data_IF_661742774577
#
_entry.id   IF_661742774577
#
_cell.length_a   1.000
_cell.length_b   1.000
_cell.length_c   1.000
_cell.angle_alpha   90.00
_cell.angle_beta   90.00
_cell.angle_gamma   90.00
#
_symmetry.space_group_name_H-M   'P 1'
#
loop_
_entity.id
_entity.type
_entity.pdbx_description
1 polymer ?
#
# COMPACT_ATOMS: atom_id res chain seq x y z
N UNK A 1 -5.12 -26.09 -14.20
CA UNK A 1 -5.82 -26.71 -12.66
C UNK A 1 -4.96 -27.36 -12.06
N UNK A 2 -3.69 -26.91 -11.74
CA UNK A 2 -2.72 -28.03 -10.72
C UNK A 2 -2.34 -27.38 -9.77
N UNK A 3 -2.07 -26.08 -9.55
CA UNK A 3 -1.22 -25.59 -8.32
C UNK A 3 -1.87 -25.24 -7.30
N UNK A 4 -2.38 -26.13 -6.70
CA UNK A 4 -3.27 -25.60 -5.35
C UNK A 4 -3.02 -26.67 -4.22
N UNK A 5 -2.78 -27.85 -5.33
CA UNK A 5 -2.40 -29.19 -4.36
C UNK A 5 -1.38 -29.35 -3.28
N UNK A 6 -0.56 -28.49 -4.08
CA UNK A 6 1.23 -29.07 -3.25
C UNK A 6 1.71 -28.40 -1.72
N UNK A 7 0.79 -27.35 -2.27
CA UNK A 7 1.11 -26.02 -0.98
C UNK A 7 0.98 -27.41 0.90
N UNK A 8 0.37 -28.61 0.79
CA UNK A 8 -0.49 -28.97 2.08
C UNK A 8 0.87 -29.90 2.60
N UNK A 9 2.10 -30.25 1.92
CA UNK A 9 3.28 -31.29 2.00
C UNK A 9 4.15 -30.72 2.67
N UNK A 10 4.19 -29.46 2.78
CA UNK A 10 5.31 -28.63 3.72
C UNK A 10 4.94 -27.64 4.36
N UNK A 11 5.20 -27.80 6.22
CA UNK A 11 4.71 -27.14 6.75
C UNK A 11 5.71 -25.98 6.88
N UNK A 12 5.81 -24.91 5.82
CA UNK A 12 6.48 -23.49 6.05
C UNK A 12 5.11 -22.95 6.19
N UNK A 13 5.15 -22.40 7.56
CA UNK A 13 4.33 -21.16 8.02
C UNK A 13 4.55 -20.32 7.04
N UNK A 14 3.26 -19.45 6.41
CA UNK A 14 3.19 -18.22 5.48
C UNK A 14 3.23 -17.13 6.72
N UNK A 15 4.83 -16.31 5.73
CA UNK A 15 4.36 -15.31 6.74
C UNK A 15 3.81 -14.63 6.73
N UNK A 16 3.77 -13.94 8.41
CA UNK A 16 2.20 -13.17 8.55
C UNK A 16 2.34 -11.74 7.53
N UNK A 17 2.99 -11.56 6.81
CA UNK A 17 2.57 -10.16 5.80
C UNK A 17 2.48 -10.68 4.34
N UNK A 18 2.86 -11.73 4.22
CA UNK A 18 2.39 -12.27 2.73
C UNK A 18 1.15 -12.20 2.21
N UNK A 19 0.79 -11.47 1.20
CA UNK A 19 -0.77 -11.48 0.54
C UNK A 19 -0.96 -13.04 -0.41
N UNK A 20 -2.20 -13.87 0.32
CA UNK A 20 -2.91 -15.37 -0.03
C UNK A 20 -4.33 -14.69 -0.72
N UNK A 21 -4.47 -15.45 -1.92
CA UNK A 21 -5.81 -15.70 -1.98
C UNK A 21 -6.37 -16.65 -1.04
N UNK A 22 -7.64 -16.51 -0.62
CA UNK A 22 -8.36 -16.67 0.12
C UNK A 22 -9.58 -17.04 -0.31
N UNK A 23 -10.81 -18.12 0.79
CA UNK A 23 -11.96 -18.38 0.15
C UNK A 23 -12.57 -18.07 1.03
N UNK A 24 -13.75 -17.85 1.07
CA UNK A 24 -15.30 -16.99 1.95
C UNK A 24 -15.42 -17.84 2.49
N UNK A 25 -15.38 -19.49 2.71
CA UNK A 25 -15.38 -20.17 3.73
C UNK A 25 -14.87 -20.25 4.88
N UNK A 26 -13.31 -19.27 4.93
CA UNK A 26 -12.43 -19.82 5.93
C UNK A 26 -13.29 -18.52 7.31
N UNK A 27 -14.22 -17.32 7.01
CA UNK A 27 -14.35 -16.65 7.49
C UNK A 27 -15.88 -16.83 8.24
N UNK A 28 -16.67 -17.59 7.95
CA UNK A 28 -18.03 -17.93 7.92
C UNK A 28 -18.60 -17.79 9.96
N UNK A 29 -17.19 -18.17 10.78
CA UNK A 29 -17.43 -18.78 12.13
C UNK A 29 -16.58 -17.77 12.37
N UNK A 30 -16.26 -16.85 11.87
CA UNK A 30 -14.85 -15.79 12.46
C UNK A 30 -15.96 -14.64 13.31
N UNK A 31 -15.88 -13.82 14.12
CA UNK A 31 -16.01 -12.38 14.35
C UNK A 31 -15.57 -11.35 13.63
N UNK A 32 -16.22 -10.56 13.62
CA UNK A 32 -15.60 -9.13 12.85
C UNK A 32 -15.46 -7.86 13.49
N UNK A 33 -13.80 -7.47 14.01
CA UNK A 33 -13.65 -6.93 15.02
C UNK A 33 -14.30 -5.09 13.68
N UNK A 34 -13.88 -5.32 13.22
CA UNK A 34 -13.94 -4.11 12.35
C UNK A 34 -13.49 -3.93 10.90
N UNK A 35 -15.10 -3.41 10.43
CA UNK A 35 -15.23 -2.96 8.74
C UNK A 35 -14.80 -1.85 8.24
N UNK A 36 -14.35 -1.79 7.08
CA UNK A 36 -14.71 -0.85 6.25
C UNK A 36 -14.31 -0.77 4.71
N UNK A 37 -15.47 -0.58 4.39
CA UNK A 37 -15.93 -1.28 2.68
C UNK A 37 -15.59 -1.93 2.70
N UNK A 38 -14.56 -2.47 1.48
CA UNK A 38 -14.16 -4.07 1.34
C UNK A 38 -13.23 -4.29 1.90
N UNK A 39 -12.80 -4.00 3.12
CA UNK A 39 -11.45 -4.49 3.67
C UNK A 39 -12.71 -5.03 5.60
N UNK A 40 -12.12 -5.80 5.88
CA UNK A 40 -12.21 -6.21 7.17
C UNK A 40 -11.37 -6.62 8.33
N UNK A 41 -11.03 -6.71 9.28
CA UNK A 41 -10.40 -7.43 10.20
C UNK A 41 -10.92 -8.61 11.27
N UNK A 42 -10.68 -9.30 11.02
CA UNK A 42 -11.59 -10.75 11.47
C UNK A 42 -10.93 -10.76 12.83
N UNK A 43 -11.57 -11.72 13.51
CA UNK A 43 -10.84 -11.94 15.46
C UNK A 43 -11.26 -13.69 14.87
N UNK A 44 -9.95 -13.88 15.98
CA UNK A 44 -10.09 -15.75 16.50
C UNK A 44 -11.35 -16.53 16.16
N UNK A 45 -11.59 -17.82 16.02
CA UNK A 45 -12.48 -18.23 15.94
C UNK A 45 -12.78 -18.83 16.71
N UNK A 46 -14.18 -18.65 17.38
CA UNK A 46 -15.15 -18.91 18.35
C UNK A 46 -16.17 -20.14 18.62
N UNK A 47 -16.02 -21.23 19.24
CA UNK A 47 -14.85 -21.35 19.95
C UNK A 47 -13.93 -21.90 18.68
N UNK A 48 -12.82 -21.44 19.80
CA UNK A 48 -11.30 -21.96 18.96
C UNK A 48 -11.18 -23.54 18.34
N UNK A 49 -10.45 -23.78 17.26
CA UNK A 49 -10.14 -24.99 16.90
C UNK A 49 -8.63 -25.59 17.50
N UNK A 50 -8.29 -26.14 18.53
CA UNK A 50 -7.03 -26.11 18.92
C UNK A 50 -6.24 -27.05 18.17
N UNK A 51 -6.51 -27.93 16.77
CA UNK A 51 -5.88 -28.08 16.15
C UNK A 51 -5.12 -27.15 14.81
N UNK A 52 -5.81 -26.29 14.60
CA UNK A 52 -5.61 -25.23 13.37
C UNK A 52 -4.86 -24.09 14.03
N UNK A 53 -3.84 -23.93 13.89
CA UNK A 53 -3.13 -22.17 14.33
C UNK A 53 -3.77 -21.42 13.51
N UNK A 54 -4.13 -21.20 13.04
CA UNK A 54 -4.88 -19.91 12.43
C UNK A 54 -6.06 -19.77 12.72
N UNK A 55 -6.76 -20.67 13.50
CA UNK A 55 -8.18 -20.36 14.03
C UNK A 55 -7.78 -19.48 15.58
N UNK A 56 -6.61 -19.08 15.58
CA UNK A 56 -6.30 -18.21 16.82
C UNK A 56 -5.45 -16.72 16.64
N UNK A 57 -5.63 -16.38 15.04
CA UNK A 57 -4.80 -15.43 14.68
C UNK A 57 -6.08 -14.38 14.70
N UNK A 58 -5.91 -13.05 14.58
CA UNK A 58 -6.64 -11.86 13.86
C UNK A 58 -5.92 -11.88 12.33
N UNK A 59 -6.92 -11.60 11.78
CA UNK A 59 -6.16 -11.14 9.83
C UNK A 59 -7.66 -10.11 9.27
N UNK A 60 -6.36 -9.29 8.58
CA UNK A 60 -7.05 -8.54 7.62
C UNK A 60 -7.38 -9.15 6.30
N UNK A 61 -8.63 -8.80 5.80
CA UNK A 61 -8.98 -9.61 4.91
C UNK A 61 -9.56 -8.39 4.00
N UNK A 62 -9.66 -8.31 2.49
CA UNK A 62 -9.76 -7.61 1.33
C UNK A 62 -10.42 -8.57 0.74
N UNK A 63 -11.96 -7.79 0.53
CA UNK A 63 -12.73 -8.66 -0.71
C UNK A 63 -12.53 -7.55 -1.73
N UNK A 64 -12.51 -8.65 -2.92
CA UNK A 64 -12.70 -7.52 -4.63
C UNK A 64 -13.64 -6.49 -4.33
N UNK A 65 -13.20 -5.58 -5.00
CA UNK A 65 -14.84 -4.16 -5.01
C UNK A 65 -15.47 -4.55 -5.95
N UNK A 66 -15.17 -4.89 -7.27
CA UNK A 66 -15.62 -4.60 -8.23
C UNK A 66 -16.24 -6.15 -9.25
N UNK A 67 -16.42 -6.98 -8.74
CA UNK A 67 -17.17 -8.27 -9.29
C UNK A 67 -18.61 -8.81 -8.55
N UNK A 68 -19.33 -8.80 -9.82
CA UNK A 68 -20.67 -9.21 -9.42
C UNK A 68 -20.86 -10.77 -9.43
N UNK A 69 -19.86 -11.30 -9.75
CA UNK A 69 -19.58 -13.19 -9.44
C UNK A 69 -18.37 -13.57 -9.39
N UNK A 70 -17.10 -13.05 -9.09
CA UNK A 70 -16.42 -13.51 -8.25
C UNK A 70 -15.89 -12.84 -7.11
N UNK A 71 -16.30 -13.58 -6.01
CA UNK A 71 -16.00 -13.29 -4.69
C UNK A 71 -14.51 -13.79 -4.17
N UNK A 72 -13.63 -12.97 -4.77
CA UNK A 72 -12.01 -13.40 -4.90
C UNK A 72 -11.89 -12.42 -3.52
N UNK A 73 -10.97 -12.69 -2.68
CA UNK A 73 -10.89 -12.61 -0.91
C UNK A 73 -9.00 -12.93 -0.92
N UNK A 74 -8.62 -11.76 -0.51
CA UNK A 74 -7.38 -11.43 -0.17
C UNK A 74 -7.20 -11.70 1.43
N UNK A 75 -6.33 -12.42 1.97
CA UNK A 75 -5.70 -12.38 3.13
C UNK A 75 -4.26 -11.46 3.39
N UNK A 76 -4.22 -10.10 3.62
CA UNK A 76 -3.39 -9.19 3.68
C UNK A 76 -2.43 -9.52 4.84
N UNK A 77 -3.02 -9.71 5.72
CA UNK A 77 -1.98 -9.74 6.88
C UNK A 77 -2.74 -10.74 8.53
N UNK A 78 -1.96 -11.12 9.26
CA UNK A 78 -2.18 -11.99 10.38
C UNK A 78 -1.57 -11.72 11.19
N UNK A 79 -1.68 -11.83 12.66
CA UNK A 79 -1.50 -11.58 14.14
C UNK A 79 -2.16 -12.36 15.15
N UNK A 80 -0.96 -12.64 16.11
CA UNK A 80 -1.90 -13.40 17.47
C UNK A 80 -1.83 -12.21 18.23
N UNK A 81 -2.03 -10.74 17.86
CA UNK A 81 -2.57 -9.62 18.81
C UNK A 81 -2.84 -8.98 18.47
N UNK A 82 -4.08 -8.60 18.71
CA UNK A 82 -5.04 -7.62 18.51
C UNK A 82 -4.75 -6.34 18.22
N UNK A 83 -4.00 -6.12 18.91
CA UNK A 83 -3.29 -4.52 19.36
C UNK A 83 -2.57 -4.36 17.59
N UNK A 84 -1.24 -5.03 17.44
CA UNK A 84 -0.80 -5.63 15.73
C UNK A 84 -1.87 -5.64 14.77
N UNK A 85 -2.98 -5.74 14.82
CA UNK A 85 -3.45 -6.67 13.55
C UNK A 85 -4.58 -4.82 13.98
N UNK A 86 -5.10 -4.22 14.71
CA UNK A 86 -5.80 -3.32 14.47
C UNK A 86 -5.02 -2.00 14.25
N UNK A 87 -3.63 -1.89 14.46
CA UNK A 87 -2.89 -0.98 14.05
C UNK A 87 -2.38 -1.19 12.46
N UNK A 88 -2.55 -2.05 11.94
CA UNK A 88 -1.93 -2.36 10.73
C UNK A 88 -3.20 -2.26 9.50
N UNK A 89 -4.74 -2.63 10.61
CA UNK A 89 -5.99 -2.82 9.51
C UNK A 89 -5.83 -0.94 9.37
N UNK A 90 -5.60 0.38 10.32
CA UNK A 90 -5.85 1.73 10.11
C UNK A 90 -5.28 2.47 9.06
N UNK A 91 -3.73 1.31 9.05
CA UNK A 91 -2.96 1.96 8.36
C UNK A 91 -3.34 1.51 6.50
N UNK A 92 -4.34 0.78 6.72
CA UNK A 92 -4.61 -0.19 5.27
C UNK A 92 -5.87 0.48 4.98
N UNK A 93 -6.96 0.24 5.75
CA UNK A 93 -8.74 0.54 5.48
C UNK A 93 -8.45 1.74 4.52
N UNK A 94 -8.12 2.95 4.82
CA UNK A 94 -8.52 3.87 3.37
C UNK A 94 -7.61 4.09 2.11
N UNK A 95 -6.21 3.68 2.83
CA UNK A 95 -5.40 3.75 1.40
C UNK A 95 -5.48 2.63 0.20
N UNK A 96 -5.47 0.88 0.92
CA UNK A 96 -5.42 0.04 -0.39
C UNK A 96 -6.82 0.11 -0.51
N UNK A 97 -8.16 0.50 -0.74
CA UNK A 97 -9.22 0.25 -1.11
C UNK A 97 -9.16 1.76 -2.27
N UNK A 98 -8.65 2.64 -1.63
CA UNK A 98 -8.56 3.81 -2.95
C UNK A 98 -7.34 3.58 -3.77
N UNK A 99 -6.98 3.05 -3.48
CA UNK A 99 -5.26 3.02 -4.49
C UNK A 99 -6.13 1.91 -5.35
N UNK A 100 -6.87 0.65 -4.67
CA UNK A 100 -7.25 -0.43 -5.70
C UNK A 100 -8.58 -0.07 -7.16
N UNK A 101 -8.83 1.24 -6.13
CA UNK A 101 -10.42 2.22 -7.28
C UNK A 101 -9.38 2.96 -8.10
N UNK A 102 -8.19 3.43 -7.72
CA UNK A 102 -7.76 4.38 -8.85
C UNK A 102 -6.78 3.84 -9.79
N UNK A 103 -6.23 2.49 -9.59
CA UNK A 103 -5.35 1.87 -10.49
C UNK A 103 -6.35 0.34 -10.86
N UNK A 104 -7.23 0.08 -11.10
CA UNK A 104 -8.06 -0.94 -10.75
C UNK A 104 -7.61 -2.29 -10.55
N UNK A 105 -5.94 -2.26 -10.23
CA UNK A 105 -5.35 -3.46 -10.27
C UNK A 105 -5.55 -4.38 -8.83
N UNK A 106 -5.94 -5.06 -9.09
CA UNK A 106 -6.19 -6.29 -7.88
C UNK A 106 -5.33 -7.40 -7.65
N UNK A 107 -4.71 -7.49 -7.85
CA UNK A 107 -3.68 -8.77 -7.74
C UNK A 107 -2.72 -9.60 -6.69
N UNK A 108 -2.62 -11.02 -6.13
CA UNK A 108 -1.53 -10.80 -5.26
C UNK A 108 -0.38 -9.94 -4.97
N UNK A 109 0.19 -9.76 -6.42
CA UNK A 109 1.65 -9.06 -6.77
C UNK A 109 1.46 -7.58 -6.37
N UNK A 110 0.23 -7.48 -6.73
CA UNK A 110 0.05 -5.92 -6.35
C UNK A 110 -0.50 -5.02 -5.30
N UNK A 111 -1.19 -6.09 -4.90
CA UNK A 111 -1.53 -6.73 -3.48
C UNK A 111 -0.32 -5.94 -2.13
N UNK A 112 0.65 -6.78 -2.19
CA UNK A 112 1.86 -7.19 -1.53
C UNK A 112 2.95 -6.25 -2.03
N UNK A 113 2.85 -5.95 -2.78
CA UNK A 113 3.69 -4.73 -3.16
C UNK A 113 3.08 -2.57 -2.20
N UNK A 114 2.11 -3.09 -2.18
CA UNK A 114 1.33 -1.58 -1.68
C UNK A 114 1.64 -1.78 -0.24
N UNK A 115 1.33 -3.30 0.03
CA UNK A 115 1.13 -3.92 1.51
C UNK A 115 2.31 -3.64 2.64
N UNK A 116 3.53 -3.94 1.64
CA UNK A 116 5.27 -3.78 2.01
C UNK A 116 5.44 -2.32 2.21
N UNK A 117 5.26 -1.64 0.97
CA UNK A 117 5.06 -0.06 1.03
C UNK A 117 4.75 0.48 2.61
N UNK A 118 3.95 0.85 2.34
CA UNK A 118 2.83 0.95 3.58
C UNK A 118 3.42 0.50 5.14
N UNK A 119 3.69 -0.52 5.02
CA UNK A 119 4.42 -0.80 6.40
C UNK A 119 5.74 -0.47 6.46
N UNK A 120 6.38 0.01 5.95
CA UNK A 120 7.56 0.61 5.94
C UNK A 120 7.45 2.57 5.67
N UNK A 121 6.26 2.92 5.21
CA UNK A 121 5.78 4.36 5.33
C UNK A 121 4.20 4.44 5.31
N UNK A 122 3.97 4.61 6.80
CA UNK A 122 2.29 4.37 7.75
C UNK A 122 1.59 5.42 7.11
N UNK A 123 2.41 7.14 6.99
CA UNK A 123 1.67 7.61 6.86
C UNK A 123 1.59 8.60 5.14
N UNK A 124 2.23 7.84 4.66
CA UNK A 124 2.17 8.32 2.88
C UNK A 124 0.46 8.54 2.61
N UNK A 125 0.13 9.23 1.69
CA UNK A 125 -0.88 9.71 1.66
C UNK A 125 -1.04 9.04 -0.31
N UNK A 126 -1.78 8.90 -0.82
CA UNK A 126 -2.19 8.39 -2.31
C UNK A 126 -1.29 8.82 -3.03
N UNK A 127 -0.56 10.31 -3.35
CA UNK A 127 0.20 11.10 -3.83
C UNK A 127 2.02 10.40 -4.04
N UNK A 128 1.99 9.97 -2.68
CA UNK A 128 3.15 9.28 -2.06
C UNK A 128 3.23 8.39 -3.46
N UNK A 129 2.38 6.65 -2.52
CA UNK A 129 2.33 6.23 -3.40
C UNK A 129 2.39 6.13 -4.89
N UNK A 130 1.39 6.88 -5.64
CA UNK A 130 1.51 7.49 -6.90
C UNK A 130 2.67 7.17 -7.42
N UNK A 131 3.53 8.28 -6.99
CA UNK A 131 4.76 8.65 -7.06
C UNK A 131 5.80 7.56 -6.88
N UNK A 132 5.66 7.09 -6.29
CA UNK A 132 6.66 5.76 -5.66
C UNK A 132 6.33 4.61 -6.59
N UNK A 133 5.36 4.14 -7.36
CA UNK A 133 5.06 3.29 -8.23
C UNK A 133 5.01 3.59 -9.33
N UNK A 134 5.27 5.39 -9.36
CA UNK A 134 5.41 5.64 -10.58
C UNK A 134 4.10 5.98 -11.86
N UNK A 135 3.50 5.99 -11.11
CA UNK A 135 1.96 5.78 -11.93
C UNK A 135 1.62 7.29 -12.13
N UNK A 136 2.01 7.69 -13.18
CA UNK A 136 2.14 9.27 -13.60
C UNK A 136 0.60 9.91 -13.93
N UNK A 137 -0.08 9.02 -14.89
CA UNK A 137 -1.40 9.00 -15.24
C UNK A 137 -2.51 9.53 -13.84
N UNK A 138 -2.12 9.24 -13.19
CA UNK A 138 -2.80 9.27 -11.84
C UNK A 138 -3.10 10.33 -11.08
N UNK A 139 -2.13 11.43 -11.71
CA UNK A 139 -2.03 12.43 -10.90
C UNK A 139 -3.40 13.33 -11.65
N UNK A 140 -4.10 12.94 -12.77
CA UNK A 140 -5.27 13.23 -13.02
C UNK A 140 -6.40 13.09 -12.01
N UNK A 141 -6.42 11.81 -11.23
CA UNK A 141 -7.29 11.57 -10.47
C UNK A 141 -7.47 12.79 -8.77
N UNK A 142 -8.93 13.28 -8.82
CA UNK A 142 -9.49 14.23 -7.75
C UNK A 142 -8.62 13.95 -6.54
N UNK A 143 -8.84 12.99 -6.30
CA UNK A 143 -7.95 12.13 -4.69
C UNK A 143 -6.53 12.18 -4.50
N UNK A 144 -5.82 12.08 -5.93
CA UNK A 144 -4.31 12.23 -6.13
C UNK A 144 -3.89 13.63 -5.96
N UNK A 145 -4.93 14.52 -6.86
CA UNK A 145 -4.83 16.12 -6.74
C UNK A 145 -4.45 16.35 -5.08
N UNK A 146 -5.40 16.43 -4.90
CA UNK A 146 -5.82 16.95 -3.30
C UNK A 146 -4.43 16.53 -2.36
N UNK A 147 -3.90 15.72 -2.64
CA UNK A 147 -2.47 15.53 -2.21
C UNK A 147 -1.01 15.56 -2.55
N UNK A 148 -1.17 16.02 -3.90
CA UNK A 148 0.06 16.26 -4.81
C UNK A 148 1.39 16.73 -4.33
N UNK A 149 1.25 17.79 -3.38
CA UNK A 149 2.20 18.56 -2.81
C UNK A 149 2.51 18.18 -1.46
N UNK A 150 1.60 17.12 -0.37
CA UNK A 150 1.39 17.00 0.94
C UNK A 150 3.00 16.67 1.13
N UNK A 151 3.24 16.89 2.57
CA UNK A 151 4.39 16.28 3.12
C UNK A 151 3.79 15.21 4.31
N UNK A 152 4.61 14.00 3.99
CA UNK A 152 4.67 13.29 4.74
C UNK A 152 4.82 13.43 5.98
N UNK A 153 3.79 13.40 7.11
CA UNK A 153 4.52 14.07 8.42
C UNK A 153 5.14 13.08 9.69
N UNK A 154 5.73 12.15 9.02
CA UNK A 154 6.61 11.63 9.94
C UNK A 154 8.01 11.73 9.08
N UNK A 155 8.39 12.55 8.25
CA UNK A 155 9.12 12.29 7.27
C UNK A 155 9.76 13.52 6.59
N UNK A 156 8.71 14.51 6.25
CA UNK A 156 8.59 15.56 5.88
C UNK A 156 8.66 15.76 3.98
N UNK A 157 8.84 14.32 3.47
CA UNK A 157 9.32 14.27 2.32
C UNK A 157 7.57 14.23 1.10
N UNK A 158 7.89 15.03 0.71
CA UNK A 158 6.52 15.34 -0.42
C UNK A 158 6.89 14.14 -1.69
N UNK A 159 5.55 14.11 -2.30
CA UNK A 159 5.08 12.91 -3.56
C UNK A 159 6.73 13.52 -4.18
N UNK A 160 6.84 14.82 -4.79
CA UNK A 160 8.12 14.89 -5.63
C UNK A 160 8.93 14.28 -5.06
N UNK A 161 10.13 14.51 -3.72
CA UNK A 161 11.22 13.95 -3.10
C UNK A 161 11.19 12.53 -3.44
N UNK A 162 9.76 11.71 -3.16
CA UNK A 162 10.20 10.72 -3.74
C UNK A 162 9.90 10.36 -4.55
N UNK A 163 9.32 10.82 -5.79
CA UNK A 163 9.51 10.40 -7.52
C UNK A 163 11.43 10.41 -7.72
N UNK A 164 11.87 11.89 -7.10
CA UNK A 164 13.82 12.00 -7.71
C UNK A 164 14.04 10.93 -6.37
N UNK A 165 13.82 10.37 -5.49
CA UNK A 165 14.77 8.84 -4.68
C UNK A 165 14.34 7.52 -5.77
N UNK A 166 13.33 7.55 -6.47
CA UNK A 166 13.11 6.10 -6.93
C UNK A 166 13.13 6.60 -8.50
N UNK A 167 14.22 7.54 -8.73
CA UNK A 167 14.90 7.57 -10.18
C UNK A 167 14.28 7.79 -11.44
N UNK A 168 12.62 8.10 -10.77
CA UNK A 168 11.56 7.94 -11.85
C UNK A 168 11.26 9.39 -12.67
N UNK A 169 11.81 9.68 -13.72
CA UNK A 169 12.60 10.85 -14.81
C UNK A 169 11.32 11.34 -15.04
N UNK A 170 10.49 10.49 -15.46
CA UNK A 170 8.97 10.91 -16.39
C UNK A 170 7.71 11.68 -15.12
N UNK A 171 8.44 11.22 -13.55
CA UNK A 171 7.16 11.28 -12.66
C UNK A 171 7.57 12.51 -12.04
N UNK A 172 9.08 12.72 -12.26
CA UNK A 172 9.40 13.99 -11.79
C UNK A 172 8.61 14.55 -12.23
N UNK A 173 9.25 14.60 -13.94
CA UNK A 173 8.59 15.66 -14.89
C UNK A 173 6.81 15.75 -14.90
N UNK A 174 6.02 14.48 -14.57
CA UNK A 174 4.61 15.29 -14.14
C UNK A 174 4.63 15.61 -13.22
N UNK A 175 4.94 15.66 -11.93
CA UNK A 175 4.91 16.77 -10.67
C UNK A 175 5.37 17.91 -10.77
N UNK A 176 6.66 18.23 -11.49
CA UNK A 176 6.72 19.50 -11.83
C UNK A 176 5.76 20.44 -12.46
N UNK A 177 5.54 19.51 -13.58
CA UNK A 177 4.88 20.60 -14.64
C UNK A 177 3.18 20.68 -14.03
N UNK A 178 3.01 20.07 -12.85
CA UNK A 178 1.90 20.48 -12.15
C UNK A 178 2.25 21.60 -11.05
N UNK A 179 3.59 22.04 -11.06
CA UNK A 179 3.91 23.56 -9.85
C UNK A 179 3.68 22.93 -8.52
N UNK A 180 4.20 21.77 -8.46
CA UNK A 180 4.32 21.13 -6.54
C UNK A 180 5.91 22.31 -6.25
N UNK A 181 5.62 22.50 -5.48
CA UNK A 181 6.63 23.23 -4.76
C UNK A 181 7.96 22.43 -4.46
N UNK A 182 9.15 23.60 -4.85
CA UNK A 182 10.25 23.06 -4.94
C UNK A 182 10.94 23.54 -3.62
N UNK A 183 10.22 24.19 -3.07
CA UNK A 183 10.45 24.93 -1.26
C UNK A 183 10.80 24.12 -0.40
N UNK A 184 10.24 22.85 -0.32
CA UNK A 184 9.74 21.68 1.05
C UNK A 184 11.30 21.79 1.19
N UNK A 185 11.29 21.40 2.62
CA UNK A 185 12.31 20.39 3.49
C UNK A 185 12.04 19.41 4.33
N UNK A 186 12.35 18.24 4.00
CA UNK A 186 12.06 17.67 4.95
C UNK A 186 12.46 17.43 5.98
N UNK A 187 12.52 16.52 6.94
CA UNK A 187 13.09 16.53 8.74
C UNK A 187 14.17 16.60 8.99
N UNK A 188 14.88 16.20 7.90
CA UNK A 188 16.43 15.85 7.61
C UNK A 188 17.54 17.64 7.48
N UNK A 189 16.62 18.05 6.69
CA UNK A 189 16.75 19.49 6.36
C UNK A 189 17.34 19.28 4.55
N UNK A 190 16.61 18.18 3.84
CA UNK A 190 16.70 17.80 2.71
C UNK A 190 15.44 18.53 1.84
N UNK A 191 15.95 19.54 0.52
CA UNK A 191 15.04 20.04 -0.42
C UNK A 191 14.88 18.49 -1.34
N UNK A 192 14.32 18.99 -2.31
CA UNK A 192 14.41 17.87 -3.57
C UNK A 192 15.68 18.20 -4.24
N UNK A 193 16.42 18.88 -4.25
CA UNK A 193 17.53 19.71 -4.70
C UNK A 193 18.84 18.78 -4.38
N UNK A 194 18.61 18.87 -2.91
CA UNK A 194 19.40 18.00 -1.84
C UNK A 194 19.34 16.38 -2.47
N UNK A 195 17.79 15.96 -2.86
CA UNK A 195 18.06 14.42 -3.29
C UNK A 195 18.20 14.33 -4.57
N UNK A 196 18.20 15.40 -5.48
CA UNK A 196 18.03 14.99 -6.92
C UNK A 196 19.95 15.25 -7.34
N UNK A 197 20.44 16.57 -6.42
CA UNK A 197 22.43 16.07 -6.21
C UNK A 197 22.91 14.74 -6.06
N UNK A 198 22.03 13.97 -5.25
CA UNK A 198 22.30 12.67 -4.88
C UNK A 198 22.00 11.90 -5.46
N UNK A 199 21.59 12.04 -6.71
CA UNK A 199 20.80 11.03 -7.67
C UNK A 199 21.72 10.58 -9.20
N UNK A 200 21.14 10.44 -10.02
CA UNK A 200 21.65 10.59 -11.65
C UNK A 200 21.68 11.92 -12.22
N UNK A 201 22.22 11.68 -13.89
CA UNK A 201 22.22 12.86 -14.48
C UNK A 201 21.26 13.38 -14.78
N UNK A 202 20.20 12.57 -15.38
CA UNK A 202 18.89 12.57 -15.83
C UNK A 202 18.18 13.23 -15.03
N UNK A 203 17.98 12.86 -13.33
CA UNK A 203 17.41 13.62 -12.32
C UNK A 203 17.57 14.78 -12.15
N UNK A 204 18.71 15.08 -12.17
CA UNK A 204 19.58 16.77 -12.15
C UNK A 204 19.16 17.72 -13.34
N UNK A 205 19.42 16.76 -14.44
CA UNK A 205 18.72 17.77 -15.41
C UNK A 205 17.62 18.65 -15.50
N UNK A 206 16.76 17.65 -15.65
CA UNK A 206 15.43 17.48 -15.38
C UNK A 206 14.83 18.40 -13.52
N UNK A 207 15.21 18.27 -12.93
CA UNK A 207 14.66 18.73 -11.20
C UNK A 207 15.57 20.46 -10.90
N UNK A 208 16.51 20.98 -12.50
CA UNK A 208 16.82 21.87 -12.58
C UNK A 208 15.74 23.14 -13.74
N UNK A 209 15.23 23.75 -12.74
CA UNK A 209 14.10 24.80 -14.47
C UNK A 209 15.22 25.19 -15.09
N UNK A 210 15.05 25.19 -16.50
CA UNK A 210 15.70 25.81 -17.41
C UNK A 210 15.37 27.41 -17.41
N UNK A 211 14.59 27.88 -16.46
CA UNK A 211 14.83 29.39 -16.29
C UNK A 211 15.11 29.91 -15.16
N UNK A 212 16.37 30.26 -14.84
CA UNK A 212 16.66 31.03 -14.15
C UNK A 212 17.31 32.73 -14.95
#
# INVERSE_FOLDING_TARGET
MFNSFFRGLLGIEELPTKVLEVRSDNYISRPICYREDSMLLYGPKIPPDSKNPKDKLYEIVLHKPFTESLHQMFSLFRSESQESAEDKFIVFKEKIPLFIKITKECSVQSLQKICDTLSENRSWTIAHLVAHFGLCELFNEPDVQRHFDDADPTTGATPLMVSVKTGNVRMVQTLLSLNCSLNAIDLEGNSVFHYAAASNKEIINVSIPYNI
#
